data_IF_924244661939
#
_entry.id   IF_924244661939
#
_cell.length_a   1.000
_cell.length_b   1.000
_cell.length_c   1.000
_cell.angle_alpha   90.00
_cell.angle_beta   90.00
_cell.angle_gamma   90.00
#
_symmetry.space_group_name_H-M   'P 1'
#
loop_
_entity.id
_entity.type
_entity.pdbx_description
1 polymer ?
#
# COMPACT_ATOMS: atom_id res chain seq x y z
N UNK A 1 30.18 26.51 -17.49
CA UNK A 1 29.67 25.17 -18.54
C UNK A 1 29.14 26.20 -19.17
N UNK A 2 28.88 26.39 -20.40
CA UNK A 2 27.79 27.06 -21.74
C UNK A 2 26.95 25.68 -21.89
N UNK A 3 26.27 24.97 -21.20
CA UNK A 3 25.76 23.81 -21.98
C UNK A 3 24.05 24.10 -22.17
N UNK A 4 23.54 25.26 -23.05
CA UNK A 4 22.74 26.06 -23.79
C UNK A 4 22.51 25.30 -24.67
N UNK A 5 21.28 24.87 -25.25
CA UNK A 5 20.61 24.13 -26.46
C UNK A 5 21.02 24.91 -27.69
N UNK A 6 21.65 24.12 -28.95
CA UNK A 6 22.48 24.80 -29.92
C UNK A 6 21.48 25.48 -30.42
N UNK A 7 21.49 26.86 -31.06
CA UNK A 7 20.41 27.72 -31.53
C UNK A 7 20.74 27.44 -33.10
N UNK A 8 20.18 28.48 -33.61
CA UNK A 8 19.83 28.01 -35.03
C UNK A 8 20.95 28.72 -36.14
N UNK A 9 21.43 29.64 -35.55
CA UNK A 9 22.92 29.72 -35.77
C UNK A 9 24.21 28.95 -35.87
N UNK A 10 24.06 28.31 -34.32
CA UNK A 10 24.87 27.13 -34.16
C UNK A 10 24.42 26.20 -35.42
N UNK A 11 23.36 25.75 -35.45
CA UNK A 11 23.25 24.26 -36.65
C UNK A 11 23.35 25.24 -37.95
N UNK A 12 23.10 25.82 -38.63
CA UNK A 12 23.50 26.71 -39.75
C UNK A 12 24.92 26.51 -39.85
N UNK A 13 26.03 26.46 -38.85
CA UNK A 13 27.40 27.20 -39.01
C UNK A 13 28.56 25.23 -38.68
N UNK A 14 27.38 24.34 -38.02
CA UNK A 14 27.59 22.67 -38.19
C UNK A 14 27.17 22.80 -39.89
N UNK A 15 26.30 22.95 -40.05
CA UNK A 15 25.78 22.62 -41.93
C UNK A 15 27.06 23.30 -42.75
N UNK A 16 27.29 24.46 -42.68
CA UNK A 16 28.71 24.84 -43.45
C UNK A 16 30.01 24.64 -43.13
N UNK A 17 30.27 24.01 -41.65
CA UNK A 17 31.48 23.23 -41.83
C UNK A 17 31.23 22.00 -42.48
N UNK A 18 30.45 21.03 -42.31
CA UNK A 18 30.17 20.06 -42.93
C UNK A 18 30.56 20.22 -44.30
N UNK A 19 29.51 20.85 -45.06
CA UNK A 19 29.69 21.26 -46.26
C UNK A 19 31.50 21.60 -46.91
N UNK A 20 32.34 22.24 -46.37
CA UNK A 20 33.80 22.45 -45.90
C UNK A 20 34.33 20.93 -46.08
N UNK A 21 33.71 19.98 -45.23
CA UNK A 21 34.15 18.51 -44.94
C UNK A 21 35.28 19.22 -43.60
N UNK A 22 35.24 19.88 -42.82
CA UNK A 22 35.79 20.22 -41.44
C UNK A 22 34.69 18.76 -40.51
N UNK A 23 35.80 18.32 -39.93
CA UNK A 23 35.79 17.69 -38.71
C UNK A 23 35.18 18.11 -37.60
N UNK A 24 34.38 17.06 -36.77
CA UNK A 24 33.01 17.63 -35.50
C UNK A 24 33.89 17.55 -34.70
N UNK A 25 35.46 17.79 -34.81
CA UNK A 25 36.51 18.68 -33.41
C UNK A 25 36.89 19.80 -34.16
N UNK A 26 36.82 20.50 -35.14
CA UNK A 26 36.70 21.72 -35.50
C UNK A 26 35.79 22.51 -35.32
N UNK A 27 34.51 22.04 -35.94
CA UNK A 27 33.27 22.61 -35.77
C UNK A 27 33.10 22.94 -34.00
N UNK A 28 32.73 21.84 -33.46
CA UNK A 28 32.91 22.02 -32.20
C UNK A 28 33.92 23.44 -31.39
N UNK A 29 35.09 23.50 -31.61
CA UNK A 29 35.67 24.36 -31.41
C UNK A 29 35.47 25.88 -31.95
N UNK A 30 35.01 25.76 -33.05
CA UNK A 30 34.26 27.33 -33.95
C UNK A 30 33.13 27.70 -33.29
N UNK A 31 32.58 26.96 -32.53
CA UNK A 31 30.78 27.35 -31.90
C UNK A 31 31.78 27.24 -30.14
N UNK A 32 32.74 26.94 -29.83
CA UNK A 32 32.77 26.95 -28.55
C UNK A 32 31.74 25.72 -27.70
N UNK A 33 31.59 24.61 -28.41
CA UNK A 33 30.89 23.40 -27.76
C UNK A 33 31.59 22.08 -27.86
N UNK A 34 31.04 21.37 -26.86
CA UNK A 34 31.86 19.95 -26.96
C UNK A 34 31.25 19.18 -28.25
N UNK A 35 32.85 18.65 -28.42
CA UNK A 35 32.34 17.82 -29.86
C UNK A 35 30.77 16.70 -29.76
N UNK A 36 31.28 16.23 -28.55
CA UNK A 36 29.50 15.66 -28.28
C UNK A 36 28.48 16.04 -28.61
N UNK A 37 28.52 17.06 -28.61
CA UNK A 37 27.07 17.67 -29.02
C UNK A 37 27.19 17.75 -30.22
N UNK A 38 27.89 18.55 -30.90
CA UNK A 38 27.89 18.21 -32.34
C UNK A 38 27.74 17.44 -33.38
N UNK A 39 28.25 15.69 -32.69
CA UNK A 39 28.62 14.40 -33.31
C UNK A 39 26.99 14.22 -33.15
N UNK A 40 26.17 14.19 -31.67
CA UNK A 40 24.89 13.68 -31.36
C UNK A 40 23.82 15.03 -32.28
N UNK A 41 24.31 15.70 -32.46
CA UNK A 41 23.62 16.51 -33.34
C UNK A 41 22.75 16.04 -34.74
N UNK A 42 24.66 15.93 -35.44
CA UNK A 42 24.60 15.40 -36.57
C UNK A 42 24.36 14.19 -36.84
N UNK A 43 24.51 13.27 -35.91
CA UNK A 43 24.00 11.99 -36.18
C UNK A 43 22.22 12.11 -35.55
N UNK A 44 21.42 12.64 -35.14
CA UNK A 44 20.41 12.68 -34.98
C UNK A 44 19.44 13.28 -36.13
N UNK A 45 20.06 13.92 -37.05
CA UNK A 45 19.38 15.06 -38.19
C UNK A 45 19.73 14.38 -39.67
N UNK A 46 20.48 13.44 -40.03
CA UNK A 46 20.19 12.59 -40.91
C UNK A 46 22.03 12.30 -41.56
N UNK A 47 22.66 12.18 -40.51
CA UNK A 47 24.01 11.89 -40.40
C UNK A 47 24.90 12.92 -41.04
N UNK A 48 26.75 12.69 -41.18
CA UNK A 48 27.76 14.06 -41.85
C UNK A 48 26.91 14.33 -43.15
N UNK A 49 26.28 13.34 -44.56
CA UNK A 49 26.30 13.53 -45.77
C UNK A 49 24.72 14.22 -46.02
N UNK A 50 24.10 14.08 -44.56
CA UNK A 50 22.43 13.96 -45.08
C UNK A 50 22.04 15.37 -43.62
N UNK A 51 22.93 15.95 -43.24
CA UNK A 51 22.97 16.75 -42.50
C UNK A 51 22.04 18.42 -43.21
N UNK A 52 21.12 18.59 -42.76
CA UNK A 52 20.34 20.17 -42.99
C UNK A 52 19.99 20.86 -41.55
N UNK A 53 20.66 22.17 -41.65
CA UNK A 53 20.63 22.94 -40.54
C UNK A 53 18.70 23.02 -40.22
N UNK A 54 18.03 23.97 -41.47
CA UNK A 54 16.70 23.82 -41.31
C UNK A 54 15.56 22.46 -40.76
N UNK A 55 16.40 21.22 -41.44
CA UNK A 55 15.48 20.08 -41.04
C UNK A 55 15.80 20.07 -39.11
N UNK A 56 17.02 20.22 -38.94
CA UNK A 56 17.46 19.86 -37.70
C UNK A 56 16.80 20.93 -36.80
N UNK A 57 16.63 22.11 -37.12
CA UNK A 57 15.95 23.05 -36.34
C UNK A 57 14.33 22.83 -36.31
N UNK A 58 14.10 22.50 -37.46
CA UNK A 58 12.83 22.44 -37.44
C UNK A 58 12.17 20.87 -36.65
N UNK A 59 13.09 19.90 -36.58
CA UNK A 59 12.80 18.58 -35.87
C UNK A 59 12.87 18.58 -34.68
N UNK A 60 14.33 19.78 -34.45
CA UNK A 60 13.85 20.25 -32.76
C UNK A 60 12.40 20.69 -32.31
N UNK A 61 12.61 21.58 -33.25
CA UNK A 61 10.97 22.54 -33.00
C UNK A 61 9.33 21.15 -33.06
N UNK A 62 9.31 20.48 -33.83
CA UNK A 62 8.26 19.35 -33.70
C UNK A 62 8.35 18.44 -32.86
N UNK A 63 9.99 18.63 -32.32
CA UNK A 63 9.56 17.24 -30.67
C UNK A 63 10.03 18.53 -29.70
N UNK A 64 9.87 19.82 -29.76
CA UNK A 64 9.57 20.53 -28.63
C UNK A 64 7.91 20.51 -28.76
N UNK A 65 7.12 20.61 -29.74
CA UNK A 65 5.97 20.59 -30.08
C UNK A 65 4.97 19.60 -29.47
N UNK A 66 5.60 18.47 -29.84
CA UNK A 66 5.17 16.80 -29.58
C UNK A 66 5.55 16.94 -28.48
N UNK A 67 6.65 17.48 -27.35
CA UNK A 67 6.84 17.85 -26.06
C UNK A 67 5.68 18.66 -25.53
N UNK A 68 5.24 19.78 -25.69
CA UNK A 68 4.28 20.86 -25.55
C UNK A 68 3.12 19.98 -25.50
N UNK A 69 2.39 19.31 -24.56
CA UNK A 69 0.96 18.54 -24.35
C UNK A 69 0.06 19.45 -25.69
N UNK A 70 -0.28 18.93 -26.75
CA UNK A 70 -1.57 19.30 -27.30
C UNK A 70 -2.35 19.74 -25.82
N UNK A 71 -3.09 21.03 -26.17
CA UNK A 71 -4.33 21.12 -25.11
C UNK A 71 -4.98 19.74 -25.52
N UNK A 72 -5.72 18.91 -24.54
CA UNK A 72 -6.85 17.81 -24.45
C UNK A 72 -7.33 18.63 -25.74
N UNK A 73 -7.52 17.57 -26.41
CA UNK A 73 -8.71 17.30 -27.13
C UNK A 73 -9.48 17.15 -25.50
N UNK A 74 -11.01 17.88 -25.68
CA UNK A 74 -11.49 17.40 -24.05
C UNK A 74 -12.00 15.70 -24.59
N UNK A 75 -10.89 15.11 -24.15
CA UNK A 75 -12.14 14.29 -23.81
C UNK A 75 -12.43 14.85 -22.86
N UNK A 76 -14.20 14.21 -22.88
CA UNK A 76 -15.43 14.56 -21.90
C UNK A 76 -14.70 14.50 -20.96
N UNK A 77 -14.37 15.53 -20.14
CA UNK A 77 -14.81 15.71 -18.82
C UNK A 77 -16.54 14.71 -18.76
N UNK A 78 -16.18 13.01 -18.58
CA UNK A 78 -17.49 12.19 -18.43
C UNK A 78 -17.82 13.22 -16.82
N UNK A 79 -18.52 13.78 -17.86
CA UNK A 79 -19.43 14.34 -16.07
C UNK A 79 -19.20 13.64 -15.42
N UNK A 80 -18.50 13.31 -13.96
CA UNK A 80 -18.16 12.44 -13.11
C UNK A 80 -19.21 11.18 -12.88
N UNK A 81 -19.24 10.28 -13.01
CA UNK A 81 -20.19 9.20 -13.16
C UNK A 81 -21.20 9.29 -12.67
N UNK A 82 -21.20 9.96 -11.52
CA UNK A 82 -22.58 10.00 -10.29
C UNK A 82 -22.66 11.38 -9.92
N UNK A 83 -22.66 12.44 -10.91
CA UNK A 83 -23.56 14.04 -10.71
C UNK A 83 -22.57 14.52 -9.30
N UNK A 84 -21.45 14.44 -8.90
CA UNK A 84 -20.67 14.87 -7.67
C UNK A 84 -19.96 16.27 -7.46
N UNK A 85 -20.20 17.05 -7.22
CA UNK A 85 -19.76 18.31 -6.66
C UNK A 85 -18.23 18.49 -7.27
N UNK A 86 -17.36 18.62 -7.75
CA UNK A 86 -15.69 18.63 -7.80
C UNK A 86 -15.32 19.81 -7.15
N UNK A 87 -15.73 20.62 -6.46
CA UNK A 87 -15.06 20.93 -5.29
C UNK A 87 -15.02 20.16 -4.30
N UNK A 88 -16.46 19.91 -3.77
CA UNK A 88 -16.42 18.29 -2.70
C UNK A 88 -15.85 17.14 -3.24
N UNK A 89 -14.98 17.16 -4.73
CA UNK A 89 -14.15 15.93 -4.85
C UNK A 89 -12.66 16.27 -4.12
N UNK A 90 -12.57 17.19 -4.18
CA UNK A 90 -10.90 18.39 -4.37
C UNK A 90 -11.10 18.36 -2.72
N UNK A 91 -11.61 18.79 -2.35
CA UNK A 91 -11.89 18.58 -0.89
C UNK A 91 -11.27 17.55 -0.16
N UNK A 92 -12.00 16.58 -0.37
CA UNK A 92 -11.94 14.78 -0.18
C UNK A 92 -10.62 14.37 0.04
N UNK A 93 -10.43 14.78 -1.25
CA UNK A 93 -8.59 14.50 -1.76
C UNK A 93 -7.32 14.69 -1.19
N UNK A 94 -7.79 15.82 -0.71
CA UNK A 94 -7.20 16.72 -0.18
C UNK A 94 -7.23 16.59 1.47
N UNK A 95 -8.15 16.06 2.30
CA UNK A 95 -8.23 15.83 2.98
C UNK A 95 -7.90 14.14 3.29
N UNK A 96 -7.84 13.46 2.37
CA UNK A 96 -7.53 11.98 3.08
C UNK A 96 -6.40 11.81 2.62
N UNK A 97 -5.60 12.65 1.47
CA UNK A 97 -4.13 12.92 1.21
C UNK A 97 -3.44 13.14 3.00
N UNK A 98 -4.05 14.12 3.64
CA UNK A 98 -3.75 14.66 5.02
C UNK A 98 -3.67 13.60 5.90
N UNK A 99 -4.43 12.75 5.79
CA UNK A 99 -4.55 11.76 6.65
C UNK A 99 -3.43 10.55 6.47
N UNK A 100 -3.07 10.44 5.72
CA UNK A 100 -2.01 9.69 4.65
C UNK A 100 -0.94 10.06 4.90
N UNK A 101 -0.31 11.61 5.17
CA UNK A 101 0.27 12.18 5.84
C UNK A 101 0.81 11.98 7.15
N UNK A 102 -0.17 11.94 8.04
CA UNK A 102 -0.26 11.93 9.48
C UNK A 102 0.05 10.48 9.90
N UNK A 103 0.36 9.49 8.74
CA UNK A 103 0.83 8.05 9.37
C UNK A 103 1.97 7.76 8.35
N UNK A 104 2.59 9.41 8.16
CA UNK A 104 4.48 8.54 7.49
C UNK A 104 4.58 8.90 6.35
N UNK A 105 3.06 8.58 5.47
CA UNK A 105 3.46 9.03 3.83
C UNK A 105 3.91 10.29 3.32
N UNK A 106 5.23 9.99 3.03
CA UNK A 106 5.27 11.56 2.17
C UNK A 106 4.20 12.27 1.40
N UNK A 107 3.94 13.68 1.82
CA UNK A 107 2.68 14.25 1.34
C UNK A 107 2.27 14.03 -0.37
N UNK A 108 3.40 14.54 -1.70
CA UNK A 108 2.76 13.70 -2.74
C UNK A 108 2.83 12.56 -3.44
N UNK A 109 3.55 11.61 -2.22
CA UNK A 109 2.86 10.17 -2.34
C UNK A 109 1.48 10.12 -2.15
N UNK A 110 0.87 10.83 -0.67
CA UNK A 110 -0.23 10.64 -0.45
C UNK A 110 -1.43 11.32 -1.10
N UNK A 111 -0.96 12.38 -1.80
CA UNK A 111 -1.76 13.49 -3.16
C UNK A 111 -2.25 12.49 -4.51
N UNK A 112 -1.21 12.13 -5.35
CA UNK A 112 -0.68 10.82 -5.51
C UNK A 112 -2.22 9.78 -5.99
N UNK A 113 -1.81 8.75 -4.74
CA UNK A 113 -2.72 8.15 -3.53
C UNK A 113 -4.07 8.03 -3.60
N UNK A 114 -4.76 8.79 -2.77
CA UNK A 114 -5.94 9.78 -3.07
C UNK A 114 -6.30 10.20 -4.15
N UNK A 115 -5.49 10.59 -5.41
CA UNK A 115 -6.31 10.67 -6.45
C UNK A 115 -6.85 9.06 -7.41
N UNK A 116 -5.48 8.72 -7.08
CA UNK A 116 -5.99 7.17 -7.72
C UNK A 116 -7.21 6.41 -6.85
N UNK A 117 -7.38 6.66 -5.32
CA UNK A 117 -8.70 5.86 -4.76
C UNK A 117 -9.69 6.63 -5.50
N UNK A 118 -9.53 8.11 -5.54
CA UNK A 118 -10.89 9.02 -5.89
C UNK A 118 -11.57 8.46 -7.43
N UNK A 119 -11.05 8.31 -8.23
CA UNK A 119 -10.95 8.03 -9.58
C UNK A 119 -11.89 6.72 -9.90
N UNK A 120 -13.45 6.86 -10.57
CA UNK A 120 -14.09 5.74 -11.00
C UNK A 120 -13.45 4.89 -12.15
N UNK A 121 -12.21 5.35 -13.44
CA UNK A 121 -11.97 5.03 -14.35
C UNK A 121 -10.82 3.55 -13.67
N UNK A 122 -10.40 4.00 -12.07
CA UNK A 122 -9.45 2.90 -11.45
C UNK A 122 -7.85 2.59 -12.19
N UNK A 123 -7.85 3.87 -13.31
CA UNK A 123 -6.22 4.38 -13.35
C UNK A 123 -6.10 5.29 -13.85
N UNK A 124 -4.90 5.87 -13.86
CA UNK A 124 -4.47 7.18 -14.22
C UNK A 124 -3.52 7.29 -15.02
N UNK A 125 -3.03 7.82 -16.00
CA UNK A 125 -1.34 7.96 -16.58
C UNK A 125 -0.74 9.01 -16.07
N UNK A 126 0.45 9.45 -15.88
CA UNK A 126 1.32 10.53 -15.25
C UNK A 126 1.03 11.82 -15.92
N UNK A 127 0.50 11.90 -16.99
CA UNK A 127 -0.45 12.94 -17.34
C UNK A 127 -1.69 13.34 -16.60
N UNK A 128 -1.93 12.57 -16.35
CA UNK A 128 -3.71 12.83 -16.04
C UNK A 128 -3.23 13.30 -14.08
N UNK A 129 -2.13 12.85 -14.12
CA UNK A 129 -1.68 12.78 -12.59
C UNK A 129 -1.17 14.15 -12.50
N UNK A 130 -0.34 14.52 -13.44
CA UNK A 130 0.26 16.18 -13.63
C UNK A 130 -0.76 17.17 -13.99
N UNK A 131 -2.06 16.88 -14.69
CA UNK A 131 -2.91 17.42 -14.55
C UNK A 131 -3.89 18.42 -12.98
N UNK A 132 -4.35 16.99 -12.75
CA UNK A 132 -5.39 17.15 -11.75
C UNK A 132 -4.53 17.47 -9.99
N UNK A 133 -3.33 17.01 -10.32
CA UNK A 133 -2.72 17.28 -8.77
C UNK A 133 -2.13 18.94 -9.12
N UNK A 134 -2.11 19.87 -10.38
CA UNK A 134 -1.16 20.79 -10.57
C UNK A 134 0.56 20.61 -10.37
N UNK A 135 0.70 19.75 -10.44
CA UNK A 135 2.06 19.51 -10.06
C UNK A 135 2.83 19.26 -11.04
N UNK A 136 4.60 19.23 -10.89
CA UNK A 136 5.47 18.94 -12.22
C UNK A 136 5.69 17.36 -12.12
N UNK A 137 5.81 17.03 -14.07
CA UNK A 137 6.27 15.81 -14.23
C UNK A 137 7.06 14.69 -12.94
N UNK A 138 7.99 15.59 -12.94
CA UNK A 138 9.16 15.01 -12.44
C UNK A 138 8.52 14.90 -10.71
N UNK A 139 7.94 15.48 -10.05
CA UNK A 139 7.25 15.55 -8.75
C UNK A 139 6.59 13.98 -8.41
N UNK A 140 5.53 13.55 -9.72
CA UNK A 140 4.34 12.73 -10.16
C UNK A 140 5.58 11.74 -10.24
N UNK A 141 6.69 11.59 -11.39
CA UNK A 141 7.86 10.46 -11.20
C UNK A 141 8.00 9.67 -10.26
N UNK A 142 8.43 10.80 -8.79
CA UNK A 142 9.16 10.26 -7.88
C UNK A 142 8.25 9.51 -6.80
N UNK A 143 7.58 10.19 -6.88
CA UNK A 143 5.87 9.73 -5.71
C UNK A 143 5.68 8.44 -6.48
N UNK A 144 5.56 8.03 -8.05
CA UNK A 144 5.21 6.75 -8.25
C UNK A 144 6.02 5.55 -8.01
N UNK A 145 7.52 6.19 -8.46
CA UNK A 145 8.47 5.58 -7.70
C UNK A 145 8.42 5.01 -6.22
N UNK A 146 8.36 5.94 -5.35
CA UNK A 146 8.46 5.73 -4.36
C UNK A 146 6.64 4.58 -3.60
N UNK A 147 5.71 4.76 -3.98
CA UNK A 147 4.49 3.96 -4.22
C UNK A 147 4.26 2.37 -4.64
N UNK A 148 5.01 2.57 -5.92
CA UNK A 148 5.93 1.02 -6.74
C UNK A 148 7.40 0.39 -5.68
N UNK A 149 8.15 0.97 -5.05
CA UNK A 149 8.45 0.76 -4.08
C UNK A 149 8.05 -0.04 -2.58
N UNK A 150 6.83 0.95 -2.49
CA UNK A 150 5.81 -0.07 -1.53
C UNK A 150 4.88 -0.97 -1.85
N UNK A 151 4.98 -1.09 -3.18
CA UNK A 151 4.18 -2.02 -3.62
C UNK A 151 2.43 -1.68 -3.48
N UNK A 152 2.16 -0.59 -3.36
CA UNK A 152 1.06 0.24 -3.53
C UNK A 152 0.47 0.61 -4.33
N UNK A 153 1.52 1.07 -5.67
CA UNK A 153 1.08 0.79 -6.93
C UNK A 153 1.69 0.16 -8.30
N UNK A 154 0.86 0.15 -9.36
CA UNK A 154 1.57 -0.55 -9.76
C UNK A 154 0.94 -0.23 -11.44
N UNK A 155 2.16 -0.72 -12.51
CA UNK A 155 2.22 -0.49 -13.98
C UNK A 155 1.36 -1.20 -14.74
N UNK A 156 0.52 -0.48 -15.15
CA UNK A 156 0.16 -1.35 -16.46
C UNK A 156 0.25 -1.03 -17.84
N UNK A 157 0.59 -1.77 -19.08
CA UNK A 157 0.51 -1.01 -19.90
C UNK A 157 -1.11 -1.24 -20.71
N UNK A 158 -1.70 0.37 -21.11
CA UNK A 158 -2.69 0.53 -21.48
C UNK A 158 -2.98 -0.12 -23.20
N UNK A 159 -3.93 -0.17 -23.76
CA UNK A 159 -4.13 -0.74 -25.15
C UNK A 159 -3.76 0.65 -26.13
N UNK A 160 -3.55 1.71 -25.58
CA UNK A 160 -2.76 2.45 -26.24
C UNK A 160 -1.51 2.91 -25.62
N UNK A 161 -0.42 2.90 -26.63
CA UNK A 161 1.32 3.51 -26.13
C UNK A 161 0.95 4.40 -25.11
N UNK A 162 1.09 3.92 -23.50
CA UNK A 162 1.11 4.64 -22.63
C UNK A 162 0.88 4.11 -21.15
N UNK A 163 1.46 3.93 -20.07
CA UNK A 163 1.59 3.47 -18.96
C UNK A 163 0.48 4.06 -17.75
N UNK A 164 -0.23 2.91 -17.88
CA UNK A 164 -1.06 3.73 -16.34
C UNK A 164 -0.83 2.83 -15.03
N UNK A 165 -1.24 3.96 -14.39
CA UNK A 165 -0.80 3.39 -13.05
C UNK A 165 -2.21 2.95 -12.21
N UNK A 166 -2.64 2.11 -11.57
CA UNK A 166 -3.39 1.31 -10.59
C UNK A 166 -3.38 1.36 -9.25
N UNK A 167 -4.20 1.36 -8.44
CA UNK A 167 -4.07 1.37 -7.07
C UNK A 167 -4.15 -0.55 -7.23
N UNK A 168 -3.52 -1.28 -6.49
CA UNK A 168 -3.35 -2.76 -6.49
C UNK A 168 -4.10 -3.32 -5.42
N UNK A 169 -5.55 -4.29 -6.12
CA UNK A 169 -6.39 -4.25 -5.00
C UNK A 169 -6.14 -5.03 -3.58
N UNK A 170 -4.61 -5.82 -3.84
CA UNK A 170 -4.21 -6.44 -3.04
C UNK A 170 -3.28 -5.72 -2.17
N UNK A 171 -3.31 -4.13 -1.89
CA UNK A 171 -2.14 -3.73 -1.54
C UNK A 171 -2.44 -3.81 0.03
N UNK A 172 -3.90 -3.35 0.39
CA UNK A 172 -4.25 -3.29 1.37
C UNK A 172 -3.91 -5.08 2.31
N UNK A 173 -4.40 -5.81 1.50
CA UNK A 173 -4.06 -7.26 2.22
C UNK A 173 -2.35 -7.41 2.80
N UNK A 174 -1.73 -7.08 1.45
CA UNK A 174 -0.41 -7.24 1.67
C UNK A 174 0.70 -6.05 2.66
N UNK A 175 -0.22 -4.62 2.57
CA UNK A 175 0.74 -4.12 4.01
C UNK A 175 0.03 -4.83 5.57
N UNK A 176 -0.93 -5.28 5.45
CA UNK A 176 -1.30 -6.01 6.26
C UNK A 176 -0.84 -6.75 6.83
N UNK A 177 -0.84 -7.89 6.19
CA UNK A 177 -0.10 -9.74 6.21
C UNK A 177 1.48 -8.88 6.77
N UNK A 178 1.98 -7.50 5.72
CA UNK A 178 3.32 -7.27 6.16
C UNK A 178 3.88 -7.41 7.48
N UNK A 179 2.47 -5.79 7.60
CA UNK A 179 2.34 -5.63 9.21
C UNK A 179 2.23 -6.49 10.06
N UNK A 180 0.96 -7.53 10.25
CA UNK A 180 1.37 -8.51 11.01
C UNK A 180 2.86 -9.00 11.52
N UNK A 181 3.53 -9.80 9.91
CA UNK A 181 4.67 -10.20 10.36
C UNK A 181 5.81 -9.75 10.71
N UNK A 182 5.72 -8.11 10.23
CA UNK A 182 6.79 -7.25 11.52
C UNK A 182 6.50 -7.44 12.67
N UNK A 183 5.15 -7.06 13.36
CA UNK A 183 4.70 -7.29 15.00
C UNK A 183 5.06 -9.02 15.13
N UNK A 184 4.70 -9.36 14.68
CA UNK A 184 5.34 -11.60 15.30
C UNK A 184 6.75 -11.00 15.35
N UNK A 185 8.01 -10.88 14.48
CA UNK A 185 9.23 -10.59 14.71
C UNK A 185 9.36 -10.14 15.74
N UNK A 186 8.90 -8.61 15.84
CA UNK A 186 9.10 -8.01 17.23
C UNK A 186 8.66 -8.99 18.46
N UNK A 187 7.57 -9.71 18.22
CA UNK A 187 7.13 -9.87 19.76
C UNK A 187 8.23 -11.28 19.81
N UNK A 188 8.67 -11.93 18.73
CA UNK A 188 9.84 -12.93 19.05
C UNK A 188 10.99 -12.32 19.29
N UNK A 189 11.30 -11.08 19.44
CA UNK A 189 12.43 -10.62 19.89
C UNK A 189 12.49 -10.12 21.13
N UNK A 190 11.42 -9.58 21.34
CA UNK A 190 11.28 -9.10 22.39
C UNK A 190 11.09 -10.33 23.45
N UNK A 191 10.47 -11.21 23.11
CA UNK A 191 10.27 -12.85 24.12
C UNK A 191 11.67 -13.25 24.39
N UNK A 192 12.49 -13.47 23.16
CA UNK A 192 13.85 -13.94 23.30
C UNK A 192 14.76 -12.90 24.19
N UNK A 193 14.73 -11.63 24.33
CA UNK A 193 15.26 -11.23 25.63
C UNK A 193 14.94 -11.09 26.47
N UNK A 194 13.26 -11.20 27.08
CA UNK A 194 12.51 -11.29 28.22
C UNK A 194 13.80 -12.69 29.00
N UNK A 195 13.90 -13.53 28.00
CA UNK A 195 14.48 -14.70 28.41
C UNK A 195 16.52 -14.59 29.21
N UNK A 196 16.80 -13.67 28.15
CA UNK A 196 18.37 -12.92 28.15
C UNK A 196 18.10 -12.41 29.57
N UNK A 197 17.35 -11.24 29.71
CA UNK A 197 17.38 -10.35 30.94
C UNK A 197 16.92 -10.65 32.41
N UNK A 198 16.29 -12.20 31.96
CA UNK A 198 15.68 -12.33 32.82
C UNK A 198 14.32 -11.85 33.43
N UNK A 199 12.92 -12.95 33.85
CA UNK A 199 11.97 -12.27 33.97
C UNK A 199 11.72 -11.55 35.53
N UNK A 200 13.20 -11.67 36.46
CA UNK A 200 12.79 -10.86 37.69
C UNK A 200 13.32 -9.23 37.44
N UNK A 201 14.08 -9.11 35.98
CA UNK A 201 14.61 -7.65 35.97
C UNK A 201 13.35 -6.88 36.07
N UNK A 202 13.66 -5.65 35.66
CA UNK A 202 12.51 -4.58 35.25
C UNK A 202 12.76 -4.28 33.70
N UNK A 203 14.15 -4.88 32.90
CA UNK A 203 13.93 -5.24 31.74
C UNK A 203 13.28 -6.37 30.80
N UNK A 204 13.55 -7.23 32.18
CA UNK A 204 12.94 -8.76 31.09
C UNK A 204 11.34 -8.80 31.57
N UNK A 205 11.10 -7.64 32.25
CA UNK A 205 9.25 -7.58 32.53
C UNK A 205 8.80 -6.78 31.21
N UNK A 206 9.20 -5.58 30.97
CA UNK A 206 9.32 -4.55 30.24
C UNK A 206 9.15 -5.43 28.56
N UNK A 207 9.99 -6.34 28.63
CA UNK A 207 10.41 -6.94 26.82
C UNK A 207 9.45 -8.28 27.30
N UNK A 208 9.16 -8.84 28.14
CA UNK A 208 7.95 -9.48 28.59
C UNK A 208 6.58 -8.96 27.84
N UNK A 209 6.27 -7.82 28.23
CA UNK A 209 5.17 -7.21 28.54
C UNK A 209 5.11 -6.67 26.68
N UNK A 210 6.07 -5.67 26.37
CA UNK A 210 6.41 -5.59 24.96
C UNK A 210 5.77 -6.99 23.89
N UNK A 211 6.35 -7.87 24.61
CA UNK A 211 6.18 -9.35 23.21
C UNK A 211 5.31 -9.90 23.43
N UNK A 212 4.52 -9.77 24.87
CA UNK A 212 2.63 -10.51 24.65
C UNK A 212 2.05 -9.51 23.85
N UNK A 213 1.71 -7.90 23.93
CA UNK A 213 1.44 -6.92 23.03
C UNK A 213 1.66 -6.90 21.84
N UNK A 214 2.71 -7.13 21.24
CA UNK A 214 3.07 -7.51 19.63
C UNK A 214 2.92 -8.73 19.67
N UNK A 215 2.49 -9.71 20.22
CA UNK A 215 1.90 -10.85 19.74
C UNK A 215 0.38 -11.01 19.10
N UNK A 216 -0.41 -10.31 20.61
CA UNK A 216 -1.59 -10.05 20.30
C UNK A 216 -2.37 -9.27 18.67
N UNK A 217 -1.36 -8.23 19.00
CA UNK A 217 -1.49 -7.59 17.78
C UNK A 217 -1.11 -8.21 16.77
N UNK A 218 -0.19 -8.86 16.18
CA UNK A 218 -0.25 -9.82 14.74
C UNK A 218 -1.00 -10.62 14.90
N UNK A 219 -1.89 -11.39 15.69
CA UNK A 219 -2.89 -12.37 15.97
C UNK A 219 -4.29 -11.54 15.37
N UNK A 220 -4.24 -10.50 15.69
CA UNK A 220 -5.60 -9.29 15.70
C UNK A 220 -5.62 -9.09 14.21
N UNK A 221 -4.00 -8.73 13.62
CA UNK A 221 -4.11 -8.15 12.54
C UNK A 221 -3.94 -9.42 11.29
N UNK A 222 -3.34 -10.64 11.75
CA UNK A 222 -3.24 -11.24 10.35
C UNK A 222 -5.06 -12.36 10.36
N UNK A 223 -6.17 -11.27 11.43
CA UNK A 223 -6.93 -11.44 11.00
C UNK A 223 -8.31 -12.71 11.92
N UNK A 224 -7.81 -12.20 13.01
CA UNK A 224 -8.26 -13.39 13.99
C UNK A 224 -8.81 -14.35 13.76
N UNK A 225 -9.99 -15.38 13.91
CA UNK A 225 -10.60 -16.20 13.64
C UNK A 225 -11.81 -15.55 12.80
N UNK A 226 -11.82 -15.70 11.91
CA UNK A 226 -12.54 -15.56 10.62
C UNK A 226 -14.41 -14.63 11.29
N UNK A 227 -14.58 -14.33 10.68
CA UNK A 227 -16.39 -13.93 11.06
C UNK A 227 -17.00 -15.21 11.61
N UNK A 228 -16.99 -16.42 10.59
CA UNK A 228 -17.33 -17.88 10.37
C UNK A 228 -16.74 -18.89 11.72
N UNK A 229 -15.59 -18.50 12.26
CA UNK A 229 -14.72 -19.24 12.67
C UNK A 229 -15.82 -18.26 14.38
N UNK A 230 -15.59 -17.05 14.31
CA UNK A 230 -15.73 -16.37 15.72
C UNK A 230 -17.56 -16.75 16.27
N UNK A 231 -18.36 -16.77 15.04
CA UNK A 231 -19.37 -17.52 15.19
C UNK A 231 -19.89 -19.13 15.48
N UNK A 232 -18.83 -19.49 14.91
CA UNK A 232 -18.85 -21.06 15.29
C UNK A 232 -18.41 -21.26 16.66
N UNK A 233 -16.91 -20.64 17.51
CA UNK A 233 -17.02 -21.10 18.64
C UNK A 233 -17.95 -20.11 19.47
N UNK A 234 -18.67 -19.65 19.17
CA UNK A 234 -19.78 -18.76 19.97
C UNK A 234 -21.04 -19.80 20.10
N UNK A 235 -21.61 -20.33 18.72
CA UNK A 235 -22.31 -21.19 19.04
C UNK A 235 -22.38 -22.37 19.86
N UNK A 236 -20.98 -23.38 20.07
CA UNK A 236 -20.58 -24.37 20.81
C UNK A 236 -20.42 -23.84 21.95
N UNK A 237 -20.10 -22.29 22.50
CA UNK A 237 -20.25 -22.21 23.58
C UNK A 237 -21.56 -22.26 23.73
N UNK A 238 -22.51 -21.77 22.85
CA UNK A 238 -24.15 -21.62 23.91
C UNK A 238 -24.35 -22.92 23.71
N UNK A 239 -24.39 -23.94 22.87
CA UNK A 239 -24.67 -25.69 23.43
C UNK A 239 -24.35 -25.90 24.67
N UNK A 240 -22.92 -25.51 25.26
CA UNK A 240 -23.11 -26.18 26.73
C UNK A 240 -23.27 -25.19 27.71
N UNK A 241 -23.17 -24.04 27.20
CA UNK A 241 -24.36 -23.08 28.49
C UNK A 241 -25.60 -23.37 28.11
N UNK A 242 -26.68 -24.21 27.19
CA UNK A 242 -27.91 -24.51 27.29
C UNK A 242 -27.87 -25.76 27.65
N UNK A 243 -26.81 -26.73 27.55
CA UNK A 243 -26.55 -27.97 28.28
C UNK A 243 -26.43 -28.57 29.78
N UNK A 244 -25.74 -27.31 29.85
CA UNK A 244 -25.33 -27.48 31.79
C UNK A 244 -24.49 -28.43 32.41
N UNK A 245 -24.00 -29.15 31.54
CA UNK A 245 -23.30 -30.31 31.66
C UNK A 245 -22.01 -30.41 30.86
N UNK A 246 -21.25 -31.39 31.13
CA UNK A 246 -19.69 -31.68 30.59
C UNK A 246 -20.19 -32.42 29.19
N UNK A 247 -19.96 -31.92 27.63
CA UNK A 247 -19.81 -32.68 26.75
C UNK A 247 -18.86 -33.03 25.96
N UNK A 248 -18.46 -34.49 24.97
CA UNK A 248 -17.89 -34.62 24.02
C UNK A 248 -17.79 -33.47 22.50
N UNK A 249 -16.93 -33.61 22.07
CA UNK A 249 -16.75 -33.27 20.41
C UNK A 249 -17.81 -34.15 20.03
N UNK A 250 -18.03 -35.33 20.29
CA UNK A 250 -19.26 -36.21 19.13
C UNK A 250 -20.53 -35.69 19.69
N UNK A 251 -20.93 -35.35 20.93
CA UNK A 251 -22.32 -35.12 21.36
C UNK A 251 -22.82 -33.64 21.21
N UNK A 252 -20.95 -32.69 20.75
CA UNK A 252 -22.01 -31.36 20.51
C UNK A 252 -21.60 -31.49 18.72
N UNK A 253 -20.98 -32.50 18.21
CA UNK A 253 -21.42 -32.28 16.28
C UNK A 253 -22.73 -33.19 16.76
N UNK A 254 -23.52 -34.23 16.97
CA UNK A 254 -24.77 -34.52 17.13
C UNK A 254 -25.85 -33.24 17.52
N UNK A 255 -25.41 -32.67 18.45
CA UNK A 255 -26.79 -31.54 18.79
C UNK A 255 -26.53 -30.70 17.64
N UNK A 256 -25.54 -30.55 17.12
CA UNK A 256 -25.24 -28.91 16.41
C UNK A 256 -25.86 -29.68 14.70
N UNK A 257 -25.59 -30.72 14.73
CA UNK A 257 -25.56 -31.39 13.40
C UNK A 257 -24.30 -30.58 12.22
N UNK A 258 -22.85 -31.01 12.93
CA UNK A 258 -22.27 -30.22 12.41
C UNK A 258 -20.65 -31.73 12.44
N UNK A 259 -20.22 -31.36 11.27
CA UNK A 259 -18.81 -32.33 11.03
C UNK A 259 -18.24 -32.26 12.32
N UNK A 260 -17.94 -33.23 13.30
CA UNK A 260 -16.77 -33.24 13.97
C UNK A 260 -15.71 -32.38 13.72
N UNK A 261 -14.57 -32.29 13.18
CA UNK A 261 -13.38 -31.66 12.78
C UNK A 261 -14.02 -30.23 12.80
N UNK A 262 -15.16 -29.58 12.42
CA UNK A 262 -15.66 -28.20 12.61
C UNK A 262 -15.52 -28.14 14.20
N UNK A 263 -16.25 -29.08 14.84
CA UNK A 263 -16.72 -28.54 16.57
C UNK A 263 -14.83 -28.74 16.84
N UNK A 264 -14.15 -29.13 16.49
CA UNK A 264 -12.98 -29.43 17.27
C UNK A 264 -12.04 -27.95 16.68
N UNK A 265 -11.89 -27.24 15.74
CA UNK A 265 -11.44 -26.43 15.24
C UNK A 265 -12.48 -25.44 15.87
N UNK A 266 -13.75 -25.07 16.27
CA UNK A 266 -14.97 -24.23 16.97
C UNK A 266 -14.17 -24.05 18.27
N UNK A 267 -13.78 -25.16 18.88
CA UNK A 267 -13.34 -25.35 20.31
C UNK A 267 -11.99 -25.08 20.80
N UNK A 268 -10.92 -25.59 19.69
CA UNK A 268 -9.37 -25.13 19.40
C UNK A 268 -9.72 -23.01 20.09
N UNK A 269 -10.32 -22.87 18.92
CA UNK A 269 -10.48 -21.51 18.38
C UNK A 269 -11.10 -20.29 19.76
N UNK A 270 -11.65 -21.11 20.33
CA UNK A 270 -12.14 -20.96 22.03
C UNK A 270 -11.46 -20.57 22.78
N UNK A 271 -10.71 -22.01 23.07
CA UNK A 271 -9.50 -22.22 23.91
C UNK A 271 -8.43 -20.80 23.88
N UNK A 272 -8.40 -21.17 22.24
CA UNK A 272 -7.18 -20.03 21.75
C UNK A 272 -7.29 -18.56 22.06
N UNK A 273 -8.69 -18.17 22.01
CA UNK A 273 -9.29 -17.02 21.91
C UNK A 273 -10.36 -16.40 23.11
N UNK A 274 -9.73 -16.54 24.11
CA UNK A 274 -10.85 -16.34 25.51
C UNK A 274 -11.33 -14.80 25.11
N UNK A 275 -10.66 -13.92 24.73
CA UNK A 275 -11.04 -12.50 24.58
C UNK A 275 -12.36 -12.58 24.17
N UNK A 276 -12.68 -13.29 23.05
CA UNK A 276 -13.81 -13.63 21.74
C UNK A 276 -14.82 -14.03 22.78
N UNK A 277 -14.79 -14.88 23.60
CA UNK A 277 -15.57 -15.82 24.21
C UNK A 277 -16.64 -15.43 25.21
N UNK A 278 -16.16 -14.19 25.76
CA UNK A 278 -16.82 -13.36 26.36
C UNK A 278 -17.02 -13.35 27.80
N UNK A 279 -18.02 -13.66 28.87
CA UNK A 279 -18.29 -13.53 30.11
C UNK A 279 -18.20 -15.65 30.77
N UNK A 280 -17.54 -16.59 29.49
CA UNK A 280 -17.51 -17.59 30.22
C UNK A 280 -15.91 -17.79 29.72
N UNK A 281 -15.86 -18.98 30.18
CA UNK A 281 -14.33 -19.75 30.17
C UNK A 281 -14.45 -20.90 29.96
N UNK A 282 -13.87 -22.11 28.77
CA UNK A 282 -14.21 -23.50 28.29
C UNK A 282 -12.77 -24.06 29.25
N UNK A 283 -13.27 -25.26 30.07
CA UNK A 283 -12.45 -26.42 30.28
C UNK A 283 -12.62 -27.43 29.91
N UNK A 284 -11.46 -28.07 29.47
CA UNK A 284 -11.22 -29.14 28.70
C UNK A 284 -10.81 -30.41 30.37
N UNK A 285 -11.50 -31.50 30.35
CA UNK A 285 -11.32 -32.21 31.42
C UNK A 285 -10.58 -33.27 30.68
N UNK A 286 -9.66 -34.11 31.91
CA UNK A 286 -8.79 -34.84 30.72
C UNK A 286 -9.55 -36.31 30.44
N UNK A 287 -11.23 -36.75 30.78
CA UNK A 287 -11.86 -37.50 30.36
C UNK A 287 -12.15 -36.90 28.64
N UNK A 288 -12.27 -36.07 28.51
CA UNK A 288 -12.15 -35.63 26.79
C UNK A 288 -13.72 -34.70 26.69
N UNK A 289 -14.33 -34.15 27.60
CA UNK A 289 -15.42 -33.67 27.52
C UNK A 289 -14.85 -32.31 27.53
N UNK A 290 -15.68 -30.89 27.70
CA UNK A 290 -15.72 -29.78 27.68
C UNK A 290 -17.05 -29.01 28.55
N UNK A 291 -16.33 -28.38 29.24
CA UNK A 291 -17.37 -27.77 30.25
C UNK A 291 -16.89 -26.02 30.16
N UNK A 292 -17.84 -25.31 30.25
CA UNK A 292 -17.92 -23.78 30.81
C UNK A 292 -17.79 -23.37 32.17
N UNK A 293 -17.17 -22.16 32.33
CA UNK A 293 -17.48 -21.20 33.55
C UNK A 293 -17.49 -20.59 33.60
N UNK A 294 -18.01 -19.69 34.86
CA UNK A 294 -18.21 -18.07 34.74
C UNK A 294 -16.70 -17.64 35.06
N UNK A 295 -16.39 -16.38 34.04
CA UNK A 295 -15.05 -15.69 34.07
C UNK A 295 -15.18 -14.75 35.24
N UNK A 296 -14.61 -14.91 36.21
CA UNK A 296 -14.54 -13.76 37.19
C UNK A 296 -13.52 -13.03 37.13
N UNK A 297 -12.64 -13.21 36.06
CA UNK A 297 -11.77 -12.00 35.92
C UNK A 297 -12.38 -10.67 34.95
N UNK A 298 -13.60 -10.99 35.11
CA UNK A 298 -14.11 -9.58 34.21
C UNK A 298 -15.14 -9.07 35.17
N UNK A 299 -15.45 -9.45 36.42
CA UNK A 299 -15.97 -8.51 37.42
C UNK A 299 -14.68 -8.37 38.51
N UNK A 300 -15.12 -6.60 39.10
CA UNK A 300 -14.71 -6.34 40.22
C UNK A 300 -14.95 -7.37 41.18
N UNK A 301 -13.81 -7.21 42.56
CA UNK A 301 -14.26 -8.30 43.60
C UNK A 301 -15.70 -7.18 44.71
N UNK A 302 -15.88 -6.24 44.23
CA UNK A 302 -17.31 -5.70 44.49
C UNK A 302 -18.04 -5.83 43.58
N UNK A 303 -18.05 -5.83 42.73
CA UNK A 303 -19.30 -6.50 41.65
C UNK A 303 -20.14 -8.01 42.03
N UNK A 304 -18.74 -8.31 41.70
CA UNK A 304 -18.85 -10.05 42.38
C UNK A 304 -19.52 -10.25 43.73
N UNK A 305 -18.96 -9.49 44.90
CA UNK A 305 -20.20 -9.40 46.04
C UNK A 305 -21.66 -9.02 46.14
N UNK A 306 -21.49 -8.10 45.18
CA UNK A 306 -22.98 -7.07 44.89
C UNK A 306 -24.18 -7.90 44.62
N UNK A 307 -23.79 -9.33 43.48
CA UNK A 307 -24.27 -10.11 42.52
C UNK A 307 -24.90 -11.30 43.04
N UNK A 308 -24.09 -11.68 44.00
CA UNK A 308 -23.75 -13.12 45.30
C UNK A 308 -25.13 -12.96 46.43
N UNK A 309 -25.66 -11.66 46.47
CA UNK A 309 -26.70 -11.54 47.51
C UNK A 309 -28.07 -11.72 47.10
N UNK A 310 -28.52 -11.59 46.10
CA UNK A 310 -29.51 -11.96 45.53
C UNK A 310 -30.22 -14.13 45.52
N UNK A 311 -30.19 -14.59 46.41
CA UNK A 311 -30.93 -15.82 46.77
C UNK A 311 -32.50 -15.61 45.99
#
# INVERSE_FOLDING_TARGET
MPGGRLSDQDRRDIASGLAEGLGYAEIARRLGRPTSTISREVARNGGPDGYRADHAHEATGWRARRRRPAPPAELPVAAGAGGRDPEAVRGFVEQFAALMVQTGLPRMAARVLACLYTIDAGALTAAELVERLRVSPASVSKAIGYLEGLTVVRRERGPRRGERYVVDDDVWERAWTTSARANAMWADAAMQGAEIFGATTTAGARLDRAGRFFARLSDDMAGGPTEAAVGDALTVLAALVHASVPLTVQQLATGLGWPPDRVTTALHDAEQHPNITGPVALRRAASGTYAITARLDRLTATQRESLGHRR
#
